data_IF_699818370007
#
_entry.id   IF_699818370007
#
_cell.length_a   1.000
_cell.length_b   1.000
_cell.length_c   1.000
_cell.angle_alpha   90.00
_cell.angle_beta   90.00
_cell.angle_gamma   90.00
#
_symmetry.space_group_name_H-M   'P 1'
#
loop_
_entity.id
_entity.type
_entity.pdbx_description
1 polymer ?
#
# COMPACT_ATOMS: atom_id res chain seq x y z
N UNK A 1 19.92 -4.03 -2.05
CA UNK A 1 18.82 -3.80 -2.19
C UNK A 1 17.93 -3.23 -1.07
N UNK A 2 17.82 -1.95 -0.73
CA UNK A 2 17.15 -1.16 0.38
C UNK A 2 15.45 -0.36 -0.09
N UNK A 3 14.79 -0.65 1.35
CA UNK A 3 13.37 -0.26 1.21
C UNK A 3 13.58 1.80 0.95
N UNK A 4 11.91 2.07 0.22
CA UNK A 4 12.05 3.42 -0.03
C UNK A 4 11.07 4.20 0.36
N UNK A 5 11.15 5.14 1.31
CA UNK A 5 9.97 5.72 1.65
C UNK A 5 9.41 6.92 0.62
N UNK A 6 8.29 6.29 0.35
CA UNK A 6 7.81 7.05 -1.06
C UNK A 6 6.40 7.71 -1.04
N UNK A 7 5.72 7.78 0.17
CA UNK A 7 4.61 8.62 0.35
C UNK A 7 4.09 8.75 1.48
N UNK A 8 2.89 9.50 2.19
CA UNK A 8 2.51 9.49 3.71
C UNK A 8 0.93 8.99 3.37
N UNK A 9 0.57 8.30 4.18
CA UNK A 9 -0.92 7.58 4.22
C UNK A 9 -1.79 8.69 4.73
N UNK A 10 -2.78 9.50 4.22
CA UNK A 10 -3.82 10.43 4.79
C UNK A 10 -5.04 9.65 4.93
N UNK A 11 -6.62 11.15 4.39
CA UNK A 11 -7.58 10.17 4.46
C UNK A 11 -7.90 9.34 3.44
N UNK A 12 -9.11 8.15 3.55
CA UNK A 12 -9.27 7.44 3.57
C UNK A 12 -8.20 6.24 2.31
N UNK A 13 -7.35 6.02 2.53
CA UNK A 13 -5.97 5.39 2.51
C UNK A 13 -5.02 6.49 1.11
N UNK A 14 -5.44 7.26 1.19
CA UNK A 14 -4.71 7.85 -0.06
C UNK A 14 -3.16 7.99 0.22
N UNK A 15 -2.69 8.13 -0.53
CA UNK A 15 -1.05 8.54 -0.59
C UNK A 15 -0.62 9.49 -0.97
N UNK A 16 0.24 10.30 -0.40
CA UNK A 16 0.86 11.72 -1.27
C UNK A 16 2.29 11.18 -1.00
N UNK A 17 2.64 11.49 -1.63
CA UNK A 17 4.60 11.60 -2.65
C UNK A 17 4.63 12.28 -1.77
N UNK A 18 5.65 11.92 -1.25
CA UNK A 18 6.91 12.40 -0.25
C UNK A 18 8.19 13.39 -1.59
N UNK A 19 9.14 13.76 -1.08
CA UNK A 19 9.97 14.32 -1.64
C UNK A 19 10.83 13.36 -1.01
N UNK A 20 11.99 12.72 -1.82
CA UNK A 20 12.98 11.39 -1.38
C UNK A 20 13.98 12.71 -0.18
N UNK A 21 13.46 11.43 0.75
CA UNK A 21 14.29 11.23 1.98
C UNK A 21 15.30 10.43 2.40
N UNK A 22 16.63 11.13 3.19
CA UNK A 22 17.21 9.85 3.52
C UNK A 22 17.04 8.50 4.52
N UNK A 23 15.90 7.83 3.81
CA UNK A 23 15.47 6.34 4.34
C UNK A 23 16.16 5.19 4.24
N UNK A 24 16.73 4.45 5.15
CA UNK A 24 17.10 3.09 5.06
C UNK A 24 16.77 1.76 5.98
N UNK A 25 16.00 1.46 5.04
CA UNK A 25 16.05 0.16 6.07
C UNK A 25 16.37 -1.11 5.24
N UNK A 26 17.50 -1.86 6.02
CA UNK A 26 17.72 -2.93 5.29
C UNK A 26 15.99 -3.88 5.61
N UNK A 27 16.22 -4.12 4.44
CA UNK A 27 14.36 -5.33 4.68
C UNK A 27 14.86 -6.13 3.24
N UNK A 28 14.40 -7.69 4.07
CA UNK A 28 14.98 -8.95 3.10
C UNK A 28 13.59 -8.57 1.86
N UNK A 29 14.05 -9.48 0.76
CA UNK A 29 13.09 -9.33 -0.70
C UNK A 29 13.53 -7.61 -1.62
N UNK A 30 13.31 -8.20 -2.83
CA UNK A 30 13.31 -7.04 -3.51
C UNK A 30 11.93 -6.34 -3.80
N UNK A 31 12.37 -5.14 -4.00
CA UNK A 31 11.47 -3.83 -4.23
C UNK A 31 10.16 -3.68 -3.02
N UNK A 32 10.65 -3.17 -1.67
CA UNK A 32 10.18 -2.71 -0.75
C UNK A 32 10.08 -1.64 -0.67
N UNK A 33 8.56 -0.83 -0.66
CA UNK A 33 8.17 0.46 -0.68
C UNK A 33 7.72 0.64 0.82
N UNK A 34 7.86 1.57 1.37
CA UNK A 34 7.55 2.02 2.46
C UNK A 34 6.92 3.68 2.68
N UNK A 35 5.51 3.79 3.48
CA UNK A 35 5.02 4.57 3.90
C UNK A 35 4.57 4.78 5.19
N UNK A 36 4.59 6.20 5.36
CA UNK A 36 4.47 6.74 7.18
C UNK A 36 2.69 7.16 6.63
N UNK A 37 2.19 6.13 8.31
CA UNK A 37 0.73 6.96 8.51
C UNK A 37 0.71 8.70 8.93
N UNK A 38 0.30 9.23 8.38
CA UNK A 38 0.21 10.63 8.51
C UNK A 38 -1.33 10.51 9.79
N UNK A 39 -1.64 9.24 9.63
CA UNK A 39 -3.26 9.39 10.94
C UNK A 39 -3.16 7.47 10.73
N UNK A 40 -4.10 7.33 11.61
CA UNK A 40 -4.73 6.10 11.51
C UNK A 40 -5.47 5.45 10.56
N UNK A 41 -5.23 4.46 9.89
CA UNK A 41 -5.80 3.92 8.84
C UNK A 41 -6.34 2.33 8.45
N UNK A 42 -7.89 2.26 9.38
CA UNK A 42 -8.25 0.50 9.77
C UNK A 42 -7.57 -0.04 11.01
N UNK A 43 -6.46 -0.64 11.11
CA UNK A 43 -5.64 -1.27 11.94
C UNK A 43 -4.33 -0.54 12.72
N UNK A 44 -3.93 -0.02 11.22
CA UNK A 44 -2.92 1.13 11.45
C UNK A 44 -3.14 1.93 11.91
N UNK A 45 -1.95 2.46 12.87
CA UNK A 45 -1.83 3.66 13.67
C UNK A 45 -1.35 4.80 13.28
N UNK A 46 -1.76 6.19 13.86
CA UNK A 46 -0.73 7.37 13.07
C UNK A 46 0.70 7.14 13.82
N UNK A 47 1.47 7.67 12.85
CA UNK A 47 3.04 7.53 13.30
C UNK A 47 3.78 5.88 12.45
N UNK A 48 3.04 5.30 12.61
CA UNK A 48 3.57 3.96 12.04
C UNK A 48 4.00 3.66 10.45
N UNK A 49 5.31 3.00 10.39
CA UNK A 49 5.69 2.94 8.63
C UNK A 49 5.14 1.62 8.48
N UNK A 50 5.05 1.59 7.40
CA UNK A 50 4.33 0.35 6.67
C UNK A 50 5.29 -0.05 5.89
N UNK A 51 5.79 -1.11 5.84
CA UNK A 51 6.43 -2.24 4.89
C UNK A 51 5.74 -3.02 3.68
N UNK A 52 5.60 -2.44 2.57
CA UNK A 52 5.02 -3.30 1.82
C UNK A 52 5.92 -3.62 0.80
N UNK A 53 5.75 -5.11 -0.01
CA UNK A 53 6.72 -5.80 -0.89
C UNK A 53 5.86 -5.53 -1.84
N UNK A 54 6.52 -5.19 -3.08
CA UNK A 54 5.64 -5.01 -4.33
C UNK A 54 5.94 -6.28 -5.25
N UNK A 55 4.75 -6.98 -5.82
CA UNK A 55 4.53 -8.27 -6.14
C UNK A 55 4.39 -7.40 -7.82
N UNK A 56 5.63 -9.02 -8.32
CA UNK A 56 5.59 -9.02 -9.99
C UNK A 56 4.08 -9.26 -10.14
N UNK A 57 3.86 -8.47 -11.47
CA UNK A 57 2.58 -8.35 -12.10
C UNK A 57 1.42 -9.47 -12.35
N UNK A 58 2.50 -10.48 -12.58
CA UNK A 58 2.22 -11.60 -12.42
C UNK A 58 1.62 -12.25 -11.34
N UNK A 59 2.07 -12.27 -10.31
CA UNK A 59 1.50 -12.49 -9.01
C UNK A 59 0.75 -11.79 -7.94
N UNK A 60 0.14 -10.60 -8.97
CA UNK A 60 -0.99 -9.49 -8.06
C UNK A 60 -1.86 -10.07 -7.49
N UNK A 61 -2.79 -11.16 -8.14
CA UNK A 61 -3.53 -11.97 -7.33
C UNK A 61 -3.13 -12.80 -5.70
N UNK A 62 -2.14 -12.91 -5.51
CA UNK A 62 -1.28 -13.33 -3.90
C UNK A 62 -1.27 -12.13 -3.23
N UNK A 63 -2.08 -11.21 -3.72
CA UNK A 63 -2.25 -9.50 -3.09
C UNK A 63 -3.80 -9.97 -2.72
N UNK A 64 -4.60 -11.07 -2.97
CA UNK A 64 -6.29 -11.00 -2.96
C UNK A 64 -6.56 -11.35 -1.31
N UNK A 65 -7.51 -10.65 -0.25
CA UNK A 65 -7.78 -10.71 0.70
C UNK A 65 -6.81 -9.67 1.97
N UNK A 66 -5.68 -9.38 1.14
CA UNK A 66 -4.83 -8.41 2.18
C UNK A 66 -4.73 -7.54 2.18
N UNK A 67 -4.23 -6.70 3.18
CA UNK A 67 -3.92 -5.04 2.69
C UNK A 67 -2.72 -4.64 2.41
N UNK A 68 -3.01 -3.59 0.99
CA UNK A 68 -2.09 -3.34 -0.13
C UNK A 68 -1.94 -2.00 -0.43
N UNK A 69 -0.65 -1.76 -0.09
CA UNK A 69 -0.40 -0.21 -0.87
C UNK A 69 -0.56 -0.67 -2.99
N UNK A 70 -1.33 -0.15 -3.19
CA UNK A 70 -1.74 -0.18 -4.51
C UNK A 70 -1.49 1.32 -5.58
N UNK A 71 -0.42 0.79 -6.55
CA UNK A 71 -0.81 2.24 -6.92
C UNK A 71 -1.96 1.70 -8.68
N UNK A 72 -2.43 2.92 -9.10
CA UNK A 72 -3.87 2.33 -10.21
C UNK A 72 -2.78 3.15 -11.58
N UNK A 73 -3.11 2.61 -12.60
CA UNK A 73 -2.83 2.60 -13.73
C UNK A 73 -2.98 4.54 -14.09
N UNK A 74 -3.27 5.39 -13.17
CA UNK A 74 -3.74 6.85 -13.45
C UNK A 74 -2.17 7.22 -12.60
N UNK A 75 -1.50 6.23 -11.57
CA UNK A 75 -0.67 6.78 -11.34
C UNK A 75 -0.95 6.95 -9.32
N UNK A 76 -2.41 7.06 -9.31
CA UNK A 76 -2.98 7.63 -8.41
C UNK A 76 -2.36 6.14 -7.16
N UNK A 77 -2.05 6.29 -5.72
CA UNK A 77 -1.65 5.36 -4.72
C UNK A 77 -2.61 5.12 -3.70
N UNK A 78 -2.42 4.01 -2.98
CA UNK A 78 -3.82 4.00 -2.20
C UNK A 78 -3.93 2.55 -1.06
N UNK A 79 -3.62 3.04 0.21
CA UNK A 79 -3.27 1.63 1.16
C UNK A 79 -5.07 1.28 1.03
N UNK A 80 -4.97 0.08 0.48
CA UNK A 80 -6.78 -0.43 0.77
C UNK A 80 -6.46 -2.24 0.90
N UNK A 81 -7.54 -2.68 1.02
CA UNK A 81 -7.71 -4.02 1.07
C UNK A 81 -7.87 -4.97 -0.64
N UNK A 82 -7.46 -5.61 -1.18
CA UNK A 82 -7.36 -6.10 -2.37
C UNK A 82 -8.65 -7.53 -2.12
N UNK A 83 -9.75 -6.91 -2.73
CA UNK A 83 -10.84 -8.22 -2.32
C UNK A 83 -11.61 -8.57 -3.70
N UNK A 84 -11.18 -8.43 -4.32
CA UNK A 84 -11.44 -9.61 -6.14
C UNK A 84 -11.33 -9.38 -6.86
N UNK A 85 -10.37 -9.93 -7.95
CA UNK A 85 -9.92 -9.79 -9.13
C UNK A 85 -11.91 -9.93 -9.95
N UNK A 86 -11.90 -9.37 -10.52
CA UNK A 86 -13.07 -9.18 -11.48
C UNK A 86 -12.73 -9.51 -13.59
N UNK A 87 -11.69 -9.29 -13.27
CA UNK A 87 -10.87 -9.47 -14.95
C UNK A 87 -9.96 -9.55 -14.93
N UNK A 88 -8.58 -10.35 -15.86
CA UNK A 88 -7.21 -9.91 -15.65
C UNK A 88 -7.04 -8.66 -15.95
N UNK A 89 -5.95 -8.38 -14.44
CA UNK A 89 -5.64 -6.84 -14.68
C UNK A 89 -7.09 -6.06 -13.43
N UNK A 90 -7.82 -6.21 -13.47
CA UNK A 90 -8.74 -5.86 -13.02
C UNK A 90 -9.65 -6.17 -11.87
N UNK A 91 -9.48 -5.42 -10.64
CA UNK A 91 -9.67 -5.67 -9.25
C UNK A 91 -10.48 -4.81 -8.41
N UNK A 92 -11.08 -5.22 -7.17
CA UNK A 92 -12.30 -4.49 -6.78
C UNK A 92 -11.09 -4.38 -4.97
N UNK A 93 -11.13 -2.98 -5.00
CA UNK A 93 -10.45 -2.00 -3.85
C UNK A 93 -11.28 -1.79 -3.06
N UNK A 94 -11.32 -1.81 -1.63
CA UNK A 94 -12.02 -1.65 -0.34
C UNK A 94 -11.05 -0.83 0.67
N UNK A 95 -11.23 0.28 1.44
CA UNK A 95 -11.18 1.17 2.48
C UNK A 95 -10.85 0.68 3.76
N UNK A 96 -9.56 0.75 4.33
CA UNK A 96 -9.53 0.21 5.73
C UNK A 96 -10.30 1.17 6.46
N UNK A 97 -10.31 2.12 6.33
CA UNK A 97 -10.90 3.25 7.24
C UNK A 97 -12.08 4.12 7.00
N UNK A 98 -12.99 3.52 6.10
CA UNK A 98 -14.44 4.08 5.67
C UNK A 98 -14.82 2.67 5.18
N UNK A 99 -15.51 2.40 6.23
CA UNK A 99 -16.82 1.10 5.78
C UNK A 99 -17.55 1.22 4.97
N UNK A 100 -17.38 0.87 3.42
CA UNK A 100 -18.52 0.89 2.59
C UNK A 100 -17.64 1.69 1.54
N UNK A 101 -16.50 2.08 1.02
CA UNK A 101 -16.01 2.84 0.20
C UNK A 101 -15.15 1.50 -0.61
N UNK A 102 -15.98 1.22 -1.75
CA UNK A 102 -15.82 -0.03 -2.56
C UNK A 102 -15.38 0.91 -3.84
N UNK A 103 -14.15 0.89 -4.35
CA UNK A 103 -13.83 0.84 -5.76
C UNK A 103 -14.02 -0.23 -6.59
N UNK A 104 -14.47 -0.58 -7.66
CA UNK A 104 -14.69 -1.77 -8.48
C UNK A 104 -13.87 -1.19 -9.65
N UNK A 105 -13.67 -2.44 -10.61
CA UNK A 105 -12.85 -2.65 -11.65
C UNK A 105 -11.68 -1.35 -11.95
N UNK A 106 -10.94 -1.63 -10.79
CA UNK A 106 -9.99 -0.74 -10.94
C UNK A 106 -9.25 -1.43 -11.56
N UNK A 107 -8.21 -0.62 -12.41
CA UNK A 107 -6.76 -1.10 -13.48
C UNK A 107 -5.76 -0.55 -12.76
N UNK A 108 -5.12 -1.42 -12.16
CA UNK A 108 -3.53 -1.64 -11.32
C UNK A 108 -2.31 -1.78 -12.17
N UNK A 109 -1.58 -0.65 -12.09
CA UNK A 109 -0.33 -0.99 -12.38
C UNK A 109 0.74 -1.69 -11.51
N UNK A 110 0.51 -1.91 -10.18
CA UNK A 110 0.99 -2.90 -9.32
C UNK A 110 0.69 -3.18 -7.86
N UNK A 111 0.67 -3.88 -7.31
CA UNK A 111 -0.09 -4.08 -5.83
C UNK A 111 1.47 -4.48 -4.86
N UNK A 112 1.84 -4.13 -3.81
CA UNK A 112 2.10 -4.05 -2.78
C UNK A 112 1.70 -4.69 -1.72
N UNK A 113 1.93 -5.70 -0.80
CA UNK A 113 0.82 -6.32 0.37
C UNK A 113 1.57 -5.55 1.46
N UNK A 114 1.23 -5.18 2.34
CA UNK A 114 1.74 -4.87 3.64
C UNK A 114 2.31 -6.15 4.58
N UNK A 115 3.56 -5.95 4.75
CA UNK A 115 4.26 -7.45 4.89
C UNK A 115 4.87 -6.95 6.68
N UNK A 116 4.74 -6.24 6.91
CA UNK A 116 5.00 -5.16 8.36
C UNK A 116 5.21 -3.72 8.75
N UNK A 117 4.70 -3.63 10.06
CA UNK A 117 4.69 -2.48 10.59
C UNK A 117 5.93 -1.88 11.17
N UNK A 118 6.31 -0.97 11.48
CA UNK A 118 7.50 -0.10 12.23
C UNK A 118 7.01 0.98 12.98
N UNK A 119 7.05 0.83 14.21
CA UNK A 119 6.84 2.00 15.49
C UNK A 119 8.35 2.66 16.22
N UNK A 120 8.68 3.83 15.95
CA UNK A 120 9.54 4.52 16.14
C UNK A 120 9.29 4.98 18.16
N UNK A 121 10.07 4.29 19.14
CA UNK A 121 9.49 4.64 20.12
C UNK A 121 11.17 6.23 20.77
N UNK A 122 10.22 7.14 20.58
CA UNK A 122 11.30 8.01 21.02
C UNK A 122 11.27 7.73 22.84
#
# INVERSE_FOLDING_TARGET
MGAELIGEIGLQGACRDLPPQPFRLAAPGSENRVVRLARACGPYREGEYLICARLAPADTDRALGRDCLVELQNGQRKLCRLIARRRTGQYTLAGLDSPGWVLENQSIAWAAPVQTRLEFIT
#
